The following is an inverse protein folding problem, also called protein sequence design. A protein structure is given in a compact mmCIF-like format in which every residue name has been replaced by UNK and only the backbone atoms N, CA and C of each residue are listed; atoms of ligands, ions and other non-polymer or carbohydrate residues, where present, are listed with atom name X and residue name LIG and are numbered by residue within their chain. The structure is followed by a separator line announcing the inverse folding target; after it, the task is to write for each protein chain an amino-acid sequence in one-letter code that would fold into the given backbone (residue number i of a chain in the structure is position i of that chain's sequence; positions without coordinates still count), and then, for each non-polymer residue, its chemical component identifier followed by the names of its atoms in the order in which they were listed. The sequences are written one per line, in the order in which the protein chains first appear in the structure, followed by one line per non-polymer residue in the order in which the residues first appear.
data_IF_976646995685
#
_entry.id   IF_976646995685
#
_cell.length_a   1.000
_cell.length_b   1.000
_cell.length_c   1.000
_cell.angle_alpha   90.00
_cell.angle_beta   90.00
_cell.angle_gamma   90.00
#
_symmetry.space_group_name_H-M   'P 1'
#
loop_
_entity.id
_entity.type
_entity.pdbx_description
1 polymer ?
#
# COMPACT_ATOMS: atom_id res chain seq x y z
N UNK A 1 24.03 20.85 -8.76
CA UNK A 1 23.40 20.93 -7.35
C UNK A 1 22.70 19.30 -7.19
N UNK A 2 23.18 18.30 -6.95
CA UNK A 2 22.51 17.22 -6.84
C UNK A 2 21.64 16.79 -5.54
N UNK A 3 20.81 17.51 -5.10
CA UNK A 3 20.78 16.88 -3.95
C UNK A 3 19.96 14.96 -3.36
N UNK A 4 21.07 14.04 -3.59
CA UNK A 4 20.98 12.71 -3.29
C UNK A 4 20.41 12.68 -1.67
N UNK A 5 18.86 12.65 -2.33
CA UNK A 5 17.96 11.89 -0.67
C UNK A 5 18.10 10.90 -0.02
N UNK A 6 18.98 10.54 0.80
CA UNK A 6 19.63 9.72 1.75
C UNK A 6 18.15 9.70 2.73
N UNK A 7 17.12 8.92 2.54
CA UNK A 7 15.86 8.87 3.20
C UNK A 7 16.87 7.38 4.33
N UNK A 8 16.92 7.86 5.49
CA UNK A 8 17.44 7.24 6.59
C UNK A 8 16.52 7.94 7.58
N UNK A 9 15.23 7.18 7.87
CA UNK A 9 14.69 7.13 9.03
C UNK A 9 13.81 5.80 9.55
N UNK A 10 13.73 5.22 10.56
CA UNK A 10 12.91 4.27 11.35
C UNK A 10 11.94 3.61 10.29
N UNK A 11 11.16 2.46 9.87
CA UNK A 11 10.62 2.03 9.32
C UNK A 11 9.17 2.74 9.77
N UNK A 12 8.80 2.82 11.05
CA UNK A 12 7.47 3.10 11.90
C UNK A 12 7.03 4.98 10.60
N UNK A 13 8.37 5.80 10.76
CA UNK A 13 8.11 6.91 9.62
C UNK A 13 7.98 6.67 8.26
N UNK A 14 8.07 5.52 8.13
CA UNK A 14 7.88 5.31 6.29
C UNK A 14 6.66 5.18 6.13
N UNK A 15 6.21 4.08 7.11
CA UNK A 15 4.67 3.27 7.08
C UNK A 15 3.47 4.29 7.43
N UNK A 16 3.65 5.50 7.83
CA UNK A 16 2.87 6.04 7.97
C UNK A 16 2.64 7.65 7.24
N UNK A 17 3.62 7.56 6.04
CA UNK A 17 3.91 8.53 5.56
C UNK A 17 3.62 7.90 4.04
N UNK A 18 3.91 6.64 3.98
CA UNK A 18 3.45 5.72 3.19
C UNK A 18 1.91 5.65 3.01
N UNK A 19 0.89 5.37 4.08
CA UNK A 19 -0.24 5.20 4.06
C UNK A 19 -1.12 6.87 4.11
N UNK A 20 -0.13 7.73 4.82
CA UNK A 20 -1.14 9.03 4.11
C UNK A 20 -0.71 9.27 2.80
N UNK A 21 -0.08 8.93 1.61
CA UNK A 21 -0.19 8.93 0.38
C UNK A 21 -0.26 8.14 -0.32
N UNK A 22 -1.03 6.73 -0.07
CA UNK A 22 -2.29 5.93 -0.43
C UNK A 22 -3.33 6.49 -0.44
N UNK A 23 -3.63 6.81 1.25
CA UNK A 23 -4.81 7.62 1.06
C UNK A 23 -5.03 8.76 0.61
N UNK A 24 -4.28 10.01 0.78
CA UNK A 24 -4.52 10.77 -0.53
C UNK A 24 -4.47 10.62 -2.11
N UNK A 25 -3.59 9.82 -2.55
CA UNK A 25 -3.46 9.01 -3.63
C UNK A 25 -5.19 8.74 -4.51
N UNK A 26 -5.63 7.76 -3.45
CA UNK A 26 -7.36 7.34 -3.66
C UNK A 26 -8.22 8.50 -3.29
N UNK A 27 -7.91 9.35 -2.55
CA UNK A 27 -8.90 10.38 -2.66
C UNK A 27 -9.05 11.41 -3.50
N UNK A 28 -7.67 11.76 -4.36
CA UNK A 28 -7.55 12.42 -5.61
C UNK A 28 -8.21 11.34 -6.54
N UNK A 29 -7.94 10.50 -6.70
CA UNK A 29 -8.49 9.54 -7.81
C UNK A 29 -10.62 9.40 -7.44
N UNK A 30 -10.96 9.99 -6.23
CA UNK A 30 -12.25 10.09 -6.54
C UNK A 30 -12.91 8.48 -5.66
N UNK A 31 -11.37 7.80 -4.62
CA UNK A 31 -11.88 6.56 -4.44
C UNK A 31 -11.52 6.97 -2.58
N UNK A 32 -12.57 5.94 -2.17
CA UNK A 32 -12.81 5.92 -0.46
C UNK A 32 -12.48 4.79 -0.04
N UNK A 33 -11.65 3.95 0.05
CA UNK A 33 -11.32 2.18 0.53
C UNK A 33 -11.59 2.41 2.00
N UNK A 34 -12.42 1.36 2.49
CA UNK A 34 -12.10 1.26 3.72
C UNK A 34 -11.45 0.24 4.49
N UNK A 35 -11.65 0.22 5.91
CA UNK A 35 -10.46 0.02 6.40
C UNK A 35 -9.92 -1.39 6.23
N UNK A 36 -9.99 -2.31 5.58
CA UNK A 36 -10.24 -4.03 4.95
C UNK A 36 -8.60 -3.36 4.11
N UNK A 37 -9.47 -2.53 3.31
CA UNK A 37 -8.72 -2.33 2.06
C UNK A 37 -7.35 -1.61 2.15
N UNK A 38 -7.12 -0.45 3.47
CA UNK A 38 -6.10 0.28 3.82
C UNK A 38 -5.13 -0.47 4.65
N UNK A 39 -6.24 -1.48 5.58
CA UNK A 39 -4.98 -2.74 6.15
C UNK A 39 -4.34 -3.62 5.40
N UNK A 40 -4.69 -4.11 4.33
CA UNK A 40 -3.37 -4.55 3.10
C UNK A 40 -2.85 -3.73 3.08
N UNK A 41 -2.97 -2.58 2.53
CA UNK A 41 -2.00 -1.50 1.77
C UNK A 41 -1.07 -1.41 3.23
N UNK A 42 -0.84 -1.09 4.18
CA UNK A 42 -0.39 -1.17 5.70
C UNK A 42 0.77 -2.23 5.69
N UNK A 43 -0.05 -3.44 5.61
CA UNK A 43 0.80 -4.86 6.03
C UNK A 43 1.53 -4.60 4.71
N UNK A 44 1.62 -4.58 3.56
CA UNK A 44 2.42 -4.92 2.48
C UNK A 44 3.81 -3.34 2.87
N UNK A 45 3.38 -2.00 2.94
CA UNK A 45 4.27 -0.75 3.67
C UNK A 45 4.92 -1.75 4.75
N UNK A 46 4.26 -2.53 5.65
CA UNK A 46 5.43 -3.11 6.80
C UNK A 46 6.20 -4.13 6.38
N UNK A 47 6.33 -4.57 5.20
CA UNK A 47 6.92 -5.65 5.07
C UNK A 47 6.35 -7.06 5.30
N UNK A 48 5.16 -6.97 6.03
CA UNK A 48 4.41 -8.09 6.81
C UNK A 48 3.51 -9.02 5.85
N UNK A 49 3.44 -8.53 4.29
CA UNK A 49 2.58 -8.92 3.12
C UNK A 49 3.34 -8.48 2.07
N UNK A 50 3.50 -9.37 0.84
CA UNK A 50 3.85 -8.99 -0.59
C UNK A 50 2.82 -8.22 -1.06
N UNK A 51 2.66 -7.80 -2.11
CA UNK A 51 2.49 -7.14 -3.10
C UNK A 51 0.97 -8.36 -3.67
N UNK A 52 1.56 -9.10 -4.21
CA UNK A 52 1.47 -10.21 -4.50
C UNK A 52 -0.01 -10.99 -3.92
N UNK A 53 0.57 -11.46 -2.32
CA UNK A 53 -0.55 -11.87 -1.16
C UNK A 53 -1.71 -10.79 -1.13
N UNK A 54 -1.19 -9.17 -0.83
CA UNK A 54 -2.49 -8.66 -1.10
C UNK A 54 -3.11 -8.19 -2.32
N UNK A 55 -2.82 -8.40 -3.33
CA UNK A 55 -4.01 -8.77 -4.56
C UNK A 55 -4.14 -10.70 -4.65
N UNK A 56 -3.88 -10.90 -4.28
CA UNK A 56 -4.34 -12.86 -4.20
C UNK A 56 -5.47 -12.80 -2.65
N UNK A 57 -5.60 -11.88 -2.08
CA UNK A 57 -6.69 -11.73 -0.67
C UNK A 57 -7.62 -11.11 -1.69
N UNK A 58 -7.54 -9.89 -2.35
CA UNK A 58 -8.37 -9.22 -3.08
C UNK A 58 -9.18 -9.99 -4.42
N UNK A 59 -8.36 -10.76 -4.56
CA UNK A 59 -8.98 -11.49 -5.74
C UNK A 59 -9.80 -12.77 -5.38
N UNK A 60 -9.90 -13.42 -3.93
CA UNK A 60 -10.13 -14.32 -3.51
C UNK A 60 -11.66 -13.73 -3.15
N UNK A 61 -11.30 -12.21 -2.27
CA UNK A 61 -12.83 -11.87 -2.15
C UNK A 61 -14.13 -11.71 -2.99
N UNK A 62 -13.31 -11.23 -3.76
CA UNK A 62 -14.02 -10.59 -5.50
C UNK A 62 -14.47 -11.48 -6.41
N UNK A 63 -14.36 -12.79 -6.11
CA UNK A 63 -13.83 -14.04 -6.89
C UNK A 63 -13.27 -13.69 -8.10
N UNK A 64 -12.56 -12.81 -8.25
CA UNK A 64 -11.76 -12.37 -9.62
C UNK A 64 -10.16 -13.20 -10.30
N UNK A 65 -10.06 -13.81 -11.08
CA UNK A 65 -8.58 -13.98 -11.16
C UNK A 65 -7.86 -13.40 -11.14
N UNK A 66 -6.55 -14.02 -10.31
CA UNK A 66 -5.01 -13.03 -9.82
C UNK A 66 -4.52 -13.95 -11.16
N UNK A 67 -4.29 -12.28 -12.11
CA UNK A 67 -3.10 -12.60 -13.10
C UNK A 67 -1.45 -12.25 -12.93
N UNK A 68 -1.23 -13.55 -12.85
CA UNK A 68 0.50 -13.41 -12.59
C UNK A 68 1.35 -12.85 -14.16
N UNK A 69 1.85 -11.16 -13.43
CA UNK A 69 2.42 -10.64 -14.41
C UNK A 69 3.83 -11.08 -14.63
#
# INVERSE_FOLDING_TARGET
MSTKITQSSAPTADVEQGMALVEKAQQLAGHFPNEEALGLARRVLEGTMTGDEARAQVAAKFGIPVKQR
#
